data_IF_359692796532
#
_entry.id   IF_359692796532
#
_cell.length_a   1.000
_cell.length_b   1.000
_cell.length_c   1.000
_cell.angle_alpha   90.00
_cell.angle_beta   90.00
_cell.angle_gamma   90.00
#
_symmetry.space_group_name_H-M   'P 1'
#
loop_
_entity.id
_entity.type
_entity.pdbx_description
1 polymer ?
#
# COMPACT_ATOMS: atom_id res chain seq x y z
N UNK A 1 -0.85 -26.82 -9.61
CA UNK A 1 -0.80 -25.70 -9.39
C UNK A 1 0.94 -25.47 -8.87
N UNK A 2 1.38 -26.19 -8.67
CA UNK A 2 3.41 -25.85 -8.04
C UNK A 2 3.87 -25.99 -9.07
N UNK A 3 3.67 -26.80 -10.77
CA UNK A 3 4.38 -26.44 -11.93
C UNK A 3 4.08 -25.26 -12.46
N UNK A 4 3.58 -24.71 -11.97
CA UNK A 4 3.00 -23.51 -12.48
C UNK A 4 3.76 -22.21 -11.71
N UNK A 5 3.65 -22.04 -10.46
CA UNK A 5 4.47 -21.50 -9.65
C UNK A 5 6.16 -21.55 -10.00
N UNK A 6 6.58 -22.64 -10.10
CA UNK A 6 8.22 -22.79 -10.30
C UNK A 6 8.62 -22.48 -11.67
N UNK A 7 7.75 -22.43 -12.40
CA UNK A 7 7.89 -22.11 -13.86
C UNK A 7 8.17 -20.39 -14.04
N UNK A 8 6.94 -19.81 -13.35
CA UNK A 8 6.69 -18.45 -13.33
C UNK A 8 8.14 -18.12 -12.72
N UNK A 9 8.15 -18.18 -11.22
CA UNK A 9 9.27 -17.85 -10.48
C UNK A 9 10.91 -17.67 -11.34
N UNK A 10 10.80 -18.71 -12.05
CA UNK A 10 11.94 -18.71 -12.58
C UNK A 10 11.97 -18.14 -14.18
N UNK A 11 10.95 -17.79 -14.32
CA UNK A 11 10.96 -16.09 -15.19
C UNK A 11 11.20 -15.35 -14.96
N UNK A 12 10.82 -14.81 -13.82
CA UNK A 12 10.61 -13.42 -12.87
C UNK A 12 12.15 -13.38 -12.70
N UNK A 13 13.08 -14.57 -12.06
CA UNK A 13 14.19 -14.49 -11.41
C UNK A 13 14.82 -14.14 -12.51
N UNK A 14 15.22 -14.79 -13.77
CA UNK A 14 16.09 -15.33 -14.87
C UNK A 14 15.81 -14.26 -15.72
N UNK A 15 14.74 -13.88 -16.10
CA UNK A 15 14.09 -12.93 -17.40
C UNK A 15 14.16 -11.56 -17.00
N UNK A 16 13.67 -11.38 -15.79
CA UNK A 16 13.19 -10.10 -15.12
C UNK A 16 12.25 -9.14 -16.42
N UNK A 17 11.39 -9.60 -16.83
CA UNK A 17 10.08 -9.36 -17.85
C UNK A 17 9.87 -8.19 -17.09
N UNK A 18 9.58 -7.33 -18.07
CA UNK A 18 8.19 -6.25 -17.45
C UNK A 18 7.05 -6.23 -17.46
N UNK A 19 6.39 -5.66 -16.07
CA UNK A 19 4.81 -5.98 -15.46
C UNK A 19 4.06 -6.06 -16.95
N UNK A 20 4.12 -5.42 -17.50
CA UNK A 20 3.25 -5.67 -18.89
C UNK A 20 3.17 -6.68 -19.68
N UNK A 21 4.75 -6.98 -19.89
CA UNK A 21 4.65 -8.88 -20.42
C UNK A 21 3.93 -9.97 -19.29
N UNK A 22 4.50 -9.74 -18.21
CA UNK A 22 3.82 -10.41 -16.93
C UNK A 22 2.26 -10.42 -17.01
N UNK A 23 1.67 -9.61 -17.30
CA UNK A 23 0.49 -9.12 -16.88
C UNK A 23 -0.22 -10.05 -18.14
N UNK A 24 0.59 -9.79 -19.16
CA UNK A 24 -0.03 -10.40 -20.63
C UNK A 24 0.12 -11.94 -20.71
N UNK A 25 1.07 -12.55 -20.65
CA UNK A 25 1.60 -13.83 -20.20
C UNK A 25 1.15 -14.48 -18.81
N UNK A 26 0.72 -14.12 -17.63
CA UNK A 26 0.00 -14.38 -16.14
C UNK A 26 -0.85 -13.61 -15.63
N UNK A 27 -1.95 -13.34 -16.27
CA UNK A 27 -3.10 -12.44 -15.70
C UNK A 27 -3.49 -12.71 -14.52
N UNK A 28 -3.67 -14.31 -14.61
CA UNK A 28 -3.90 -14.77 -13.04
C UNK A 28 -3.27 -14.09 -11.78
N UNK A 29 -1.80 -13.90 -12.42
CA UNK A 29 -0.99 -13.25 -11.29
C UNK A 29 -1.20 -12.04 -10.42
N UNK A 30 -1.81 -11.26 -10.98
CA UNK A 30 -2.49 -10.03 -10.40
C UNK A 30 -4.25 -10.47 -9.74
N UNK A 31 -4.81 -11.66 -10.18
CA UNK A 31 -5.56 -11.72 -8.66
C UNK A 31 -5.30 -11.57 -7.69
N UNK A 32 -6.19 -10.88 -6.56
CA UNK A 32 -6.33 -10.87 -5.42
C UNK A 32 -5.66 -12.51 -4.72
N UNK A 33 -6.46 -13.57 -4.91
CA UNK A 33 -6.74 -14.88 -4.55
C UNK A 33 -5.08 -15.05 -4.76
N UNK A 34 -4.75 -14.92 -5.85
CA UNK A 34 -3.06 -15.85 -6.40
C UNK A 34 -2.17 -14.89 -5.75
N UNK A 35 -2.16 -13.57 -5.52
CA UNK A 35 -1.41 -12.98 -4.88
C UNK A 35 -1.11 -13.12 -3.73
N UNK A 36 -2.32 -13.83 -2.76
CA UNK A 36 -2.14 -14.07 -1.12
C UNK A 36 -1.24 -15.73 -1.26
N UNK A 37 -1.98 -16.39 -2.10
CA UNK A 37 -1.11 -17.65 -2.35
C UNK A 37 0.21 -17.59 -2.64
N UNK A 38 0.74 -16.20 -3.60
CA UNK A 38 2.16 -16.33 -4.06
C UNK A 38 2.92 -15.92 -2.68
N UNK A 39 2.30 -15.06 -1.95
CA UNK A 39 2.89 -14.54 -0.42
C UNK A 39 2.95 -15.42 0.01
N UNK A 40 2.00 -16.17 0.70
CA UNK A 40 1.88 -17.40 1.22
C UNK A 40 3.16 -18.29 1.21
N UNK A 41 3.27 -19.13 -0.47
CA UNK A 41 3.89 -20.08 -0.25
C UNK A 41 5.23 -19.36 -0.23
N UNK A 42 5.46 -18.04 -0.36
CA UNK A 42 7.11 -17.43 -0.57
C UNK A 42 7.61 -17.01 1.17
N UNK A 43 6.75 -16.47 2.50
CA UNK A 43 6.74 -16.30 3.19
C UNK A 43 6.42 -17.01 4.94
N UNK A 44 5.71 -17.76 4.30
CA UNK A 44 4.58 -18.19 5.13
C UNK A 44 3.52 -18.18 5.86
N UNK A 45 3.26 -16.59 5.51
CA UNK A 45 2.38 -15.58 6.17
C UNK A 45 0.74 -15.04 5.48
N UNK A 46 -0.24 -15.19 5.75
CA UNK A 46 -1.21 -14.22 5.53
C UNK A 46 -1.22 -13.47 5.18
N UNK A 47 -1.20 -12.85 4.22
CA UNK A 47 -0.38 -11.39 4.16
C UNK A 47 -1.38 -10.33 4.17
N UNK A 48 -3.07 -10.64 3.52
CA UNK A 48 -4.15 -9.60 4.05
C UNK A 48 -4.63 -9.68 5.61
N UNK A 49 -4.67 -10.88 6.25
CA UNK A 49 -5.16 -10.66 7.24
C UNK A 49 -4.11 -10.25 8.40
N UNK A 50 -3.14 -10.70 8.23
CA UNK A 50 -1.67 -10.16 9.16
C UNK A 50 -1.41 -8.91 9.27
N UNK A 51 -1.92 -8.01 7.29
CA UNK A 51 -1.73 -6.65 7.87
C UNK A 51 -2.22 -6.17 8.12
N UNK A 52 -3.78 -6.13 8.25
CA UNK A 52 -5.11 -5.84 8.87
C UNK A 52 -4.63 -5.75 10.32
N UNK A 53 -4.76 -6.93 10.75
CA UNK A 53 -4.56 -7.04 12.31
C UNK A 53 -3.45 -6.00 12.99
N UNK A 54 -2.30 -6.20 12.18
CA UNK A 54 -1.39 -5.41 12.91
C UNK A 54 -1.77 -3.85 12.63
N UNK A 55 -2.39 -3.42 11.24
CA UNK A 55 -2.28 -1.88 11.50
C UNK A 55 -3.61 -1.19 12.16
N UNK A 56 -4.73 -2.67 12.36
CA UNK A 56 -5.57 -2.15 13.36
C UNK A 56 -5.16 -2.31 14.82
N UNK A 57 -4.55 -3.06 15.08
CA UNK A 57 -3.39 -3.52 16.14
C UNK A 57 -3.03 -1.81 16.88
N UNK A 58 -2.02 -1.08 16.15
CA UNK A 58 -1.53 0.00 16.06
C UNK A 58 -2.07 1.36 16.13
N UNK A 59 -3.13 1.12 15.06
CA UNK A 59 -4.37 2.60 14.89
C UNK A 59 -4.02 3.50 16.33
N UNK A 60 -4.54 2.82 17.37
CA UNK A 60 -5.10 3.79 18.32
C UNK A 60 -3.67 4.52 19.03
N UNK A 61 -2.41 3.78 19.48
CA UNK A 61 -1.31 4.61 19.32
C UNK A 61 -0.49 5.38 18.38
N UNK A 62 -1.01 5.29 16.98
CA UNK A 62 -0.27 5.81 15.78
C UNK A 62 -1.02 7.09 16.23
N UNK A 63 -2.71 7.28 16.07
CA UNK A 63 -3.28 8.82 16.46
C UNK A 63 -2.71 9.38 17.46
N UNK A 64 -2.04 8.96 18.29
CA UNK A 64 -2.07 9.41 19.40
C UNK A 64 -0.53 10.34 19.04
N UNK A 65 0.04 9.21 18.40
CA UNK A 65 1.60 9.67 18.31
C UNK A 65 1.40 10.97 17.24
N UNK A 66 0.46 10.98 16.30
CA UNK A 66 0.28 12.19 14.98
C UNK A 66 -0.29 12.81 15.76
N UNK A 67 -1.07 12.93 16.84
CA UNK A 67 -1.87 14.34 17.48
C UNK A 67 -1.01 14.92 18.25
N UNK A 68 -0.17 13.71 19.13
CA UNK A 68 1.16 14.57 19.44
C UNK A 68 2.43 15.40 19.30
N UNK A 69 2.00 15.39 17.82
CA UNK A 69 3.30 16.03 16.86
C UNK A 69 2.49 17.32 16.71
N UNK A 70 3.75 18.59 17.30
CA UNK A 70 3.59 20.01 16.88
C UNK A 70 4.19 20.72 15.41
N UNK A 71 4.47 22.00 15.34
CA UNK A 71 5.07 22.28 13.71
C UNK A 71 4.55 21.98 12.45
N UNK A 72 5.09 22.43 11.39
CA UNK A 72 4.48 22.16 10.34
C UNK A 72 4.21 20.82 9.83
N UNK A 73 5.18 19.50 10.93
CA UNK A 73 4.47 18.43 10.22
C UNK A 73 2.81 18.09 11.59
N UNK A 74 3.10 18.34 12.60
CA UNK A 74 1.60 18.13 13.32
C UNK A 74 0.52 19.32 12.58
N UNK A 75 0.63 20.24 11.43
CA UNK A 75 -0.48 20.52 10.65
C UNK A 75 -0.39 19.77 9.87
N UNK A 76 0.25 19.42 9.22
CA UNK A 76 0.27 18.57 8.04
C UNK A 76 -0.46 17.66 8.15
N UNK A 77 -0.34 16.67 9.26
CA UNK A 77 -0.84 15.54 9.68
C UNK A 77 -2.94 15.83 10.40
N UNK A 78 -2.73 16.87 11.05
CA UNK A 78 -4.12 17.52 11.51
C UNK A 78 -4.91 17.56 10.36
N UNK A 79 -4.68 18.02 9.16
CA UNK A 79 -5.35 18.47 8.00
C UNK A 79 -5.10 16.94 7.53
N UNK A 80 -5.15 15.84 7.03
CA UNK A 80 -5.23 14.30 6.66
C UNK A 80 -6.01 13.61 7.73
N UNK A 81 -6.02 14.13 9.34
CA UNK A 81 -7.23 13.45 10.36
C UNK A 81 -8.49 14.05 10.65
N UNK A 82 -8.27 15.46 10.11
CA UNK A 82 -9.92 16.08 9.34
C UNK A 82 -10.86 15.14 8.51
N UNK A 83 -10.58 14.64 8.09
CA UNK A 83 -11.14 13.52 7.00
C UNK A 83 -11.99 12.47 8.09
N UNK A 84 -11.30 12.61 9.65
CA UNK A 84 -12.13 11.74 10.45
C UNK A 84 -13.57 12.36 11.08
N UNK A 85 -13.44 13.65 10.80
CA UNK A 85 -14.34 14.14 12.01
C UNK A 85 -15.55 14.44 11.28
N UNK A 86 -15.64 14.33 9.83
CA UNK A 86 -16.75 14.59 8.91
C UNK A 86 -17.77 13.61 8.77
N UNK A 87 -17.72 12.58 9.70
CA UNK A 87 -18.82 11.56 9.77
C UNK A 87 -19.27 10.85 11.19
N UNK A 88 -20.28 11.08 11.66
CA UNK A 88 -21.20 10.49 12.34
C UNK A 88 -20.76 9.20 12.63
N UNK A 89 -20.48 8.13 11.63
CA UNK A 89 -19.60 6.99 11.48
C UNK A 89 -18.79 6.79 10.78
N UNK A 90 -17.61 6.89 11.01
CA UNK A 90 -15.81 7.01 11.13
C UNK A 90 -16.14 5.15 10.21
N UNK A 91 -16.13 5.13 8.96
CA UNK A 91 -16.19 3.59 9.11
C UNK A 91 -14.29 3.08 9.14
N UNK A 92 -14.20 1.59 9.57
CA UNK A 92 -12.87 1.13 9.43
C UNK A 92 -12.02 1.62 8.42
N UNK A 93 -12.06 1.53 6.94
CA UNK A 93 -11.94 1.36 5.77
C UNK A 93 -10.92 2.74 6.21
N UNK A 94 -11.99 4.05 6.26
CA UNK A 94 -11.31 5.37 6.31
C UNK A 94 -10.38 5.67 7.57
N UNK A 95 -10.83 5.09 8.49
CA UNK A 95 -9.72 5.18 9.83
C UNK A 95 -8.88 4.67 9.25
N UNK A 96 -7.96 3.32 8.58
CA UNK A 96 -7.28 3.08 7.69
C UNK A 96 -6.73 3.58 6.68
N UNK A 97 -6.83 4.10 6.01
CA UNK A 97 -6.76 5.28 5.02
C UNK A 97 -6.19 6.58 5.74
N UNK A 98 -6.94 6.78 6.41
CA UNK A 98 -6.50 8.04 7.45
C UNK A 98 -4.80 8.06 8.32
N UNK A 99 -4.82 6.69 8.42
CA UNK A 99 -3.17 5.92 9.45
C UNK A 99 -2.81 5.95 8.51
N UNK A 100 -2.75 5.54 7.08
CA UNK A 100 -1.99 5.13 6.65
C UNK A 100 -1.24 6.11 5.05
N UNK A 101 -2.06 7.20 5.27
CA UNK A 101 -1.35 8.72 5.00
C UNK A 101 -0.87 9.40 5.86
N UNK A 102 -0.95 9.34 7.19
CA UNK A 102 -0.71 10.10 8.53
C UNK A 102 0.68 9.64 8.86
N UNK A 103 1.16 8.05 8.42
CA UNK A 103 2.24 7.22 8.68
C UNK A 103 3.34 7.62 7.71
N UNK A 104 3.21 7.50 6.48
CA UNK A 104 3.83 8.42 5.58
C UNK A 104 4.28 9.51 5.52
N UNK A 105 3.63 10.46 6.17
CA UNK A 105 3.89 11.86 6.09
C UNK A 105 5.00 11.61 7.62
N UNK A 106 4.81 10.90 8.80
CA UNK A 106 5.08 11.26 9.94
C UNK A 106 6.94 10.62 9.74
N UNK A 107 7.15 9.59 8.68
CA UNK A 107 8.44 8.77 8.54
C UNK A 107 9.10 9.57 7.64
N UNK A 108 8.16 10.90 7.23
CA UNK A 108 9.19 11.99 6.11
C UNK A 108 9.16 11.72 5.06
N UNK A 109 7.76 11.29 4.31
CA UNK A 109 7.62 10.53 2.99
C UNK A 109 6.39 11.39 2.63
N UNK A 110 6.63 11.24 1.31
CA UNK A 110 5.34 12.40 0.60
C UNK A 110 3.99 11.38 0.12
N UNK A 111 2.74 11.41 0.91
CA UNK A 111 1.65 10.27 0.48
C UNK A 111 1.63 10.35 -0.98
N UNK A 112 1.72 11.71 -1.59
CA UNK A 112 1.64 11.30 -3.29
C UNK A 112 2.85 10.35 -3.73
N UNK A 113 3.39 9.95 -3.43
CA UNK A 113 4.37 9.04 -4.01
C UNK A 113 3.61 7.57 -4.25
N UNK A 114 2.97 6.85 -3.01
CA UNK A 114 2.15 5.87 -2.68
C UNK A 114 1.03 5.98 -3.02
N UNK A 115 0.08 7.13 -2.82
CA UNK A 115 -1.38 7.40 -2.92
C UNK A 115 -1.48 8.43 -3.74
N UNK A 116 -1.89 8.27 -5.24
CA UNK A 116 -1.98 9.11 -6.27
C UNK A 116 -3.68 9.23 -6.52
N UNK A 117 -4.24 10.76 -6.20
CA UNK A 117 -4.95 11.27 -6.47
C UNK A 117 -5.67 11.45 -8.14
N UNK A 118 -6.62 11.16 -9.02
CA UNK A 118 -7.16 11.51 -10.06
C UNK A 118 -7.82 12.10 -9.94
N UNK A 119 -8.19 13.47 -10.82
CA UNK A 119 -9.24 13.99 -10.80
C UNK A 119 -10.14 13.88 -11.88
N UNK A 120 -9.77 13.23 -13.09
CA UNK A 120 -10.41 12.78 -14.50
C UNK A 120 -9.28 11.44 -15.10
N UNK A 121 -10.44 10.44 -15.70
CA UNK A 121 -9.17 9.03 -15.86
C UNK A 121 -8.63 9.31 -16.87
N UNK A 122 -8.23 10.22 -17.55
CA UNK A 122 -7.87 10.49 -19.19
C UNK A 122 -6.26 11.42 -18.97
N UNK A 123 -5.99 11.35 -17.35
CA UNK A 123 -4.32 11.79 -17.45
C UNK A 123 -3.35 10.61 -17.44
N UNK A 124 -3.40 9.80 -18.67
CA UNK A 124 -2.90 8.69 -19.24
C UNK A 124 -0.90 8.72 -19.11
N UNK A 125 -0.81 10.35 -19.71
CA UNK A 125 0.41 10.64 -19.25
C UNK A 125 1.46 10.73 -17.69
N UNK A 126 0.26 10.48 -16.58
CA UNK A 126 0.79 10.71 -15.48
C UNK A 126 0.88 9.38 -14.66
N UNK A 127 -0.10 8.36 -15.43
CA UNK A 127 -0.16 7.41 -15.19
C UNK A 127 1.56 6.56 -15.40
N UNK A 128 1.78 6.52 -16.63
CA UNK A 128 2.75 6.04 -17.52
C UNK A 128 4.06 6.36 -16.28
N UNK A 129 4.20 6.99 -15.92
CA UNK A 129 5.36 7.64 -15.09
C UNK A 129 5.12 7.06 -13.65
N UNK A 130 4.30 6.19 -13.24
CA UNK A 130 4.39 5.95 -12.11
C UNK A 130 5.40 4.45 -11.79
N UNK A 131 5.78 4.32 -10.95
CA UNK A 131 6.93 3.41 -10.92
C UNK A 131 6.07 2.27 -10.03
N UNK A 132 5.31 2.38 -8.82
CA UNK A 132 4.48 1.72 -7.83
C UNK A 132 3.79 2.91 -7.35
N UNK A 133 2.52 2.47 -7.53
CA UNK A 133 1.37 3.53 -6.68
C UNK A 133 0.21 3.14 -6.95
N UNK A 134 -0.38 3.32 -5.77
CA UNK A 134 -2.24 3.35 -5.67
C UNK A 134 -3.14 4.27 -6.22
N UNK A 135 -3.59 4.14 -6.82
CA UNK A 135 -4.40 4.80 -7.47
C UNK A 135 -6.08 5.39 -7.09
N UNK A 136 -6.19 6.34 -6.62
CA UNK A 136 -7.70 6.60 -6.63
C UNK A 136 -8.10 7.83 -7.41
N UNK A 137 -9.49 6.99 -8.28
CA UNK A 137 -9.96 8.00 -8.90
C UNK A 137 -11.57 7.56 -8.74
N UNK A 138 -12.33 9.18 -9.31
CA UNK A 138 -13.76 8.63 -9.31
C UNK A 138 -14.50 7.86 -9.87
N UNK A 139 -15.64 7.27 -9.35
CA UNK A 139 -16.05 6.31 -10.05
C UNK A 139 -16.73 6.99 -11.45
N UNK A 140 -17.17 6.34 -12.38
CA UNK A 140 -18.22 6.81 -13.97
C UNK A 140 -19.24 7.43 -13.25
N UNK A 141 -19.67 8.60 -13.90
CA UNK A 141 -21.46 8.86 -13.12
C UNK A 141 -21.37 9.59 -12.09
N UNK A 142 -20.12 9.66 -11.01
CA UNK A 142 -19.96 10.31 -9.64
C UNK A 142 -20.28 11.80 -9.90
N UNK A 143 -21.41 12.40 -9.30
CA UNK A 143 -21.10 13.72 -9.89
C UNK A 143 -20.57 15.02 -8.21
N UNK A 144 -20.68 14.35 -7.12
CA UNK A 144 -19.85 14.48 -6.07
C UNK A 144 -18.73 14.27 -5.11
N UNK A 145 -18.01 14.95 -4.59
CA UNK A 145 -17.12 14.99 -3.45
C UNK A 145 -17.40 13.89 -2.93
N UNK A 146 -18.32 13.30 -2.04
CA UNK A 146 -18.84 11.83 -1.62
C UNK A 146 -19.35 11.20 -2.59
N UNK A 147 -18.48 10.97 -3.53
CA UNK A 147 -18.73 9.69 -4.38
C UNK A 147 -17.90 8.29 -3.79
N UNK A 148 -18.17 7.21 -4.52
CA UNK A 148 -17.24 5.89 -4.11
C UNK A 148 -16.33 5.78 -5.38
N UNK A 149 -14.99 6.03 -4.97
CA UNK A 149 -14.01 6.23 -5.47
C UNK A 149 -13.78 4.88 -5.77
N UNK A 150 -13.09 4.63 -7.05
CA UNK A 150 -12.26 3.13 -7.81
C UNK A 150 -10.79 3.44 -7.17
N UNK A 151 -10.22 1.89 -6.36
CA UNK A 151 -9.29 1.76 -5.76
C UNK A 151 -8.31 1.07 -6.74
N UNK A 152 -7.04 1.53 -7.44
CA UNK A 152 -6.57 0.43 -8.08
C UNK A 152 -4.79 0.40 -7.44
N UNK A 153 -4.39 -0.51 -8.35
CA UNK A 153 -2.89 -0.54 -8.33
C UNK A 153 -1.94 -0.10 -9.86
N UNK A 154 -1.05 0.67 -9.86
CA UNK A 154 -0.27 1.13 -11.11
C UNK A 154 1.27 0.34 -10.32
N UNK A 155 1.75 0.07 -11.49
CA UNK A 155 3.59 -0.85 -11.09
C UNK A 155 3.82 -0.38 -12.91
N UNK A 156 5.17 0.51 -13.24
CA UNK A 156 5.60 0.51 -14.35
C UNK A 156 4.67 1.62 -15.59
N UNK A 157 3.91 1.97 -14.80
CA UNK A 157 2.83 2.35 -15.45
C UNK A 157 1.67 1.60 -16.41
N UNK A 158 1.62 0.23 -15.83
CA UNK A 158 0.98 0.21 -16.18
C UNK A 158 -0.50 -0.86 -14.69
N UNK A 159 -1.59 -0.48 -15.16
CA UNK A 159 -2.76 -0.65 -14.39
C UNK A 159 -2.98 -2.28 -14.11
N UNK A 160 -2.00 -3.02 -12.88
CA UNK A 160 -2.35 -4.32 -12.60
C UNK A 160 -3.26 -4.82 -11.87
N UNK A 161 -4.23 -4.06 -11.34
CA UNK A 161 -5.73 -3.86 -10.08
C UNK A 161 -6.46 -3.07 -10.32
N UNK A 162 -7.70 -3.30 -10.44
CA UNK A 162 -8.67 -2.09 -10.34
C UNK A 162 -10.16 -2.69 -9.01
N UNK A 163 -10.82 -1.71 -8.55
CA UNK A 163 -11.68 -1.97 -7.74
C UNK A 163 -11.36 -2.66 -6.23
N UNK A 164 -10.29 -2.30 -6.09
CA UNK A 164 -9.64 -3.29 -4.50
C UNK A 164 -10.89 -2.74 -3.36
N UNK A 165 -11.70 -1.32 -3.44
CA UNK A 165 -12.53 -1.25 -2.57
C UNK A 165 -11.82 0.19 -1.34
N UNK A 166 -11.20 -0.15 -0.85
CA UNK A 166 -10.03 0.23 0.10
C UNK A 166 -8.73 0.31 -0.22
N UNK A 167 -7.75 1.53 0.76
CA UNK A 167 -6.52 2.03 0.54
C UNK A 167 -5.52 0.89 1.29
N UNK A 168 -6.21 0.20 2.38
CA UNK A 168 -5.62 -0.70 3.33
C UNK A 168 -5.38 -1.98 2.24
N UNK A 169 -6.01 -2.30 1.95
CA UNK A 169 -6.22 -3.46 0.83
C UNK A 169 -5.24 -3.18 -0.16
N UNK A 170 -4.99 -2.05 -1.13
CA UNK A 170 -4.23 -1.75 -1.73
C UNK A 170 -2.90 -1.85 -1.15
N UNK A 171 -2.39 -1.45 -0.26
CA UNK A 171 -1.26 -1.41 0.31
C UNK A 171 -0.91 -2.84 0.57
N UNK A 172 -1.80 -3.32 0.88
CA UNK A 172 -1.49 -5.06 1.42
C UNK A 172 -1.01 -5.67 -0.11
N UNK A 173 -2.04 -5.44 -0.81
CA UNK A 173 -1.98 -6.36 -2.42
C UNK A 173 -0.95 -6.07 -3.09
N UNK A 174 -0.30 -4.65 -2.80
CA UNK A 174 0.95 -3.80 -3.24
C UNK A 174 2.17 -4.57 -3.05
N UNK A 175 2.01 -4.51 -1.64
CA UNK A 175 3.40 -5.14 -1.11
C UNK A 175 3.48 -7.05 -1.36
N UNK A 176 1.79 -7.77 -1.64
CA UNK A 176 2.08 -9.22 -2.27
C UNK A 176 2.55 -8.89 -3.41
N UNK A 177 2.43 -8.11 -4.39
CA UNK A 177 3.23 -8.18 -5.98
C UNK A 177 4.67 -7.64 -6.11
N UNK A 178 5.02 -7.51 -4.70
CA UNK A 178 6.45 -6.18 -5.35
C UNK A 178 7.02 -8.19 -4.55
N UNK A 179 6.60 -8.83 -3.63
CA UNK A 179 7.43 -10.40 -3.31
C UNK A 179 6.67 -11.33 -4.46
N UNK A 180 5.97 -11.36 -5.41
CA UNK A 180 5.16 -12.10 -6.17
C UNK A 180 5.74 -11.59 -7.54
N UNK A 181 6.54 -10.63 -8.13
CA UNK A 181 7.29 -10.09 -8.97
C UNK A 181 8.29 -9.82 -8.75
N UNK A 182 9.05 -9.88 -7.67
CA UNK A 182 10.36 -10.03 -7.28
C UNK A 182 10.98 -8.67 -7.30
N UNK A 183 10.23 -7.23 -7.10
CA UNK A 183 10.50 -6.21 -7.69
C UNK A 183 11.56 -5.30 -6.43
N UNK A 184 12.05 -4.59 -6.45
CA UNK A 184 12.57 -3.75 -5.22
C UNK A 184 11.44 -2.93 -4.78
N UNK A 185 11.58 -2.48 -3.62
CA UNK A 185 10.96 -1.19 -2.94
C UNK A 185 11.30 0.06 -3.71
N UNK A 186 10.34 1.12 -3.89
CA UNK A 186 10.83 2.38 -4.40
C UNK A 186 11.67 3.48 -3.28
N UNK A 187 12.37 3.88 -3.22
CA UNK A 187 13.88 4.47 -2.30
C UNK A 187 12.70 5.82 -1.92
N UNK A 188 11.88 6.13 -2.67
CA UNK A 188 11.03 7.29 -2.18
C UNK A 188 10.55 6.61 -0.61
N UNK A 189 9.78 6.08 -0.73
CA UNK A 189 8.85 4.60 0.28
C UNK A 189 9.51 3.81 1.34
N UNK A 190 10.82 4.06 0.88
CA UNK A 190 11.54 3.07 1.95
C UNK A 190 11.17 2.23 3.61
N UNK A 191 10.91 3.82 4.32
CA UNK A 191 10.32 3.46 5.28
C UNK A 191 9.38 2.68 5.54
N UNK A 192 7.78 3.45 4.37
CA UNK A 192 6.77 2.97 4.56
C UNK A 192 6.68 1.65 4.06
N UNK A 193 7.47 1.36 3.59
CA UNK A 193 7.95 -0.77 2.96
C UNK A 193 8.54 -1.19 3.85
N UNK A 194 9.78 -0.27 4.95
CA UNK A 194 10.18 -1.45 5.83
C UNK A 194 8.82 -1.22 6.80
N UNK A 195 8.10 -0.77 7.21
CA UNK A 195 7.13 -0.94 8.55
C UNK A 195 6.23 -1.63 7.45
N UNK A 196 5.40 -1.56 6.90
CA UNK A 196 4.68 -2.88 5.97
C UNK A 196 5.33 -3.96 6.22
N UNK A 197 6.88 -4.92 5.85
CA UNK A 197 7.37 -5.84 6.02
C UNK A 197 7.86 -6.10 7.66
N UNK A 198 8.59 -5.15 7.94
CA UNK A 198 8.53 -5.65 9.36
C UNK A 198 8.14 -5.27 10.60
N UNK A 199 7.37 -4.42 10.83
CA UNK A 199 6.62 -4.20 11.80
C UNK A 199 5.42 -4.94 11.42
N UNK A 200 4.15 -4.73 10.32
CA UNK A 200 3.31 -5.35 10.13
C UNK A 200 3.14 -6.90 9.90
N UNK A 201 3.95 -6.91 9.00
CA UNK A 201 3.93 -8.77 8.81
C UNK A 201 5.11 -9.85 9.59
N UNK A 202 6.22 -8.62 9.98
CA UNK A 202 7.10 -9.92 10.73
C UNK A 202 8.09 -10.76 10.13
N UNK A 203 8.28 -9.86 9.02
CA UNK A 203 9.03 -10.39 8.15
C UNK A 203 10.48 -9.84 7.72
N UNK A 204 11.55 -10.54 7.68
CA UNK A 204 12.78 -9.97 7.59
C UNK A 204 13.39 -9.85 9.11
N UNK A 205 14.23 -10.71 10.02
CA UNK A 205 14.76 -10.41 11.13
C UNK A 205 16.28 -9.19 11.22
N UNK A 206 15.91 -8.97 9.63
CA UNK A 206 17.46 -7.36 9.55
C UNK A 206 17.04 -6.78 10.78
N UNK A 207 18.25 -5.74 11.06
CA UNK A 207 18.20 -4.82 11.90
C UNK A 207 17.59 -3.64 11.02
N UNK A 208 16.02 -2.64 11.80
CA UNK A 208 15.14 -1.92 11.21
C UNK A 208 16.16 -0.53 11.46
N UNK A 209 15.79 -0.19 10.58
CA UNK A 209 16.64 1.53 10.29
C UNK A 209 15.87 2.37 11.69
N UNK A 210 16.67 4.06 11.84
CA UNK A 210 16.66 4.54 13.05
C UNK A 210 15.35 4.64 12.79
N UNK A 211 14.89 5.03 11.91
CA UNK A 211 13.41 5.75 11.56
C UNK A 211 12.59 5.20 12.30
N UNK A 212 11.86 3.81 11.61
CA UNK A 212 11.19 2.90 11.99
C UNK A 212 11.42 1.93 13.50
N UNK A 213 12.55 1.84 13.73
CA UNK A 213 13.13 1.58 15.15
C UNK A 213 12.42 2.29 16.25
N UNK A 214 12.55 3.79 16.07
CA UNK A 214 12.24 4.84 16.95
C UNK A 214 10.69 5.19 16.63
N UNK A 215 9.91 4.53 15.83
CA UNK A 215 8.32 4.41 15.72
C UNK A 215 8.07 2.87 16.51
N UNK A 216 8.90 2.33 15.97
CA UNK A 216 8.45 0.77 16.87
C UNK A 216 8.74 0.66 18.55
N UNK A 217 9.56 1.67 18.86
CA UNK A 217 9.31 1.71 19.99
C UNK A 217 8.47 2.47 21.06
N UNK A 218 8.09 3.69 20.19
CA UNK A 218 6.77 4.20 20.81
C UNK A 218 5.09 3.78 20.65
N UNK A 219 5.61 2.52 19.87
CA UNK A 219 4.32 2.24 19.76
C UNK A 219 4.13 0.65 20.85
N UNK A 220 5.38 0.74 21.43
CA UNK A 220 5.48 -0.40 22.82
C UNK A 220 5.38 0.65 23.69
N UNK A 221 6.32 1.40 24.00
CA UNK A 221 5.67 2.24 25.82
C UNK A 221 4.12 2.52 25.72
#
# INVERSE_FOLDING_TARGET
MSKTFALRRHEIINLCPTVRAMKDRWPALFDPSQINAEFQRTTTVLLEPKFMSALDRHTPKLLMLFRAKGGALGRRLEIIMELLQDSVHSSIERTREVVLRCLIEYLGEQGGHLIKEFNDKENLEELEQLIMAITVTPKPGASTSNSPKNIGIVIEGVEVITGLGDIARACSLLLGLTYALNLDYPTQLKYTFEVFQKLFLELDDSKLSSKVQSLKSKLQA
#
